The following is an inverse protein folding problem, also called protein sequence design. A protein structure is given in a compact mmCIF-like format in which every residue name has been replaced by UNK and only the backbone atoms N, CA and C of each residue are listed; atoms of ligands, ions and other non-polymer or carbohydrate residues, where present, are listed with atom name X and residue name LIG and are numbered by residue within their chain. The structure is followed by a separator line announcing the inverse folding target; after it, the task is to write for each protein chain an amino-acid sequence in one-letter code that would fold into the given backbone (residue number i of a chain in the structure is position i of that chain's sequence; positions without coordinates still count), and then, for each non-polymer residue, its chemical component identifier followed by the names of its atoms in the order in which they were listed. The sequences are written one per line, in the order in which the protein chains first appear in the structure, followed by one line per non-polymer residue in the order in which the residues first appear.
data_IF_487950051308
#
_entry.id   IF_487950051308
#
_cell.length_a   1.000
_cell.length_b   1.000
_cell.length_c   1.000
_cell.angle_alpha   90.00
_cell.angle_beta   90.00
_cell.angle_gamma   90.00
#
_symmetry.space_group_name_H-M   'P 1'
#
loop_
_entity.id
_entity.type
_entity.pdbx_description
1 polymer ?
#
# COMPACT_ATOMS: atom_id res chain seq x y z
N UNK A 1 11.78 11.25 -6.82
CA UNK A 1 10.34 10.33 -8.06
C UNK A 1 9.01 9.39 -7.40
N UNK A 2 9.87 8.67 -6.20
CA UNK A 2 9.22 8.04 -4.89
C UNK A 2 8.37 8.80 -4.24
N UNK A 3 8.61 9.77 -3.70
CA UNK A 3 7.80 10.84 -2.82
C UNK A 3 6.59 11.10 -4.07
N UNK A 4 7.07 11.32 -5.00
CA UNK A 4 5.74 12.08 -6.19
C UNK A 4 4.83 11.37 -5.79
N UNK A 5 4.98 9.79 -6.59
CA UNK A 5 4.29 8.48 -6.69
C UNK A 5 3.71 8.27 -5.60
N UNK A 6 4.26 8.00 -4.28
CA UNK A 6 3.46 7.86 -3.03
C UNK A 6 2.16 8.87 -2.91
N UNK A 7 2.81 10.13 -3.04
CA UNK A 7 1.83 11.59 -3.20
C UNK A 7 0.63 11.09 -4.18
N UNK A 8 0.97 10.44 -4.94
CA UNK A 8 -0.68 10.27 -6.07
C UNK A 8 -1.45 9.30 -5.99
N UNK A 9 -0.92 8.55 -5.53
CA UNK A 9 -1.42 6.89 -4.61
C UNK A 9 -2.22 7.52 -3.80
N UNK A 10 -1.53 8.11 -2.55
CA UNK A 10 -2.63 8.73 -1.24
C UNK A 10 -3.73 9.45 -2.24
N UNK A 11 -3.95 10.11 -3.42
CA UNK A 11 -4.96 10.68 -3.73
C UNK A 11 -6.00 9.69 -3.97
N UNK A 12 -5.36 8.87 -4.96
CA UNK A 12 -6.06 7.58 -5.70
C UNK A 12 -7.13 6.81 -4.82
N UNK A 13 -6.22 6.41 -3.58
CA UNK A 13 -6.12 5.73 -2.36
C UNK A 13 -7.47 6.34 -1.50
N UNK A 14 -7.57 7.81 -1.59
CA UNK A 14 -8.68 8.52 -0.93
C UNK A 14 -9.44 9.02 -1.63
N UNK A 15 -9.45 8.66 -2.95
CA UNK A 15 -10.83 9.13 -4.10
C UNK A 15 -12.32 7.65 -4.12
N UNK A 16 -12.87 7.83 -4.07
CA UNK A 16 -14.16 6.98 -3.69
C UNK A 16 -14.13 6.19 -5.34
N UNK A 17 -13.58 6.76 -6.25
CA UNK A 17 -13.78 6.23 -7.49
C UNK A 17 -13.02 5.15 -7.92
N UNK A 18 -12.00 5.26 -7.34
CA UNK A 18 -11.01 4.00 -7.60
C UNK A 18 -10.48 3.30 -6.48
N UNK A 19 -10.74 2.00 -7.12
CA UNK A 19 -10.37 0.63 -6.55
C UNK A 19 -9.22 0.53 -5.83
N UNK A 20 -8.65 1.33 -4.86
CA UNK A 20 -7.58 1.39 -3.85
C UNK A 20 -8.18 2.24 -2.56
N UNK A 21 -7.53 1.95 -1.36
CA UNK A 21 -7.90 2.81 0.02
C UNK A 21 -9.58 2.97 -0.27
N UNK A 22 -9.70 4.01 0.26
CA UNK A 22 -11.14 3.86 0.35
C UNK A 22 -12.36 3.22 -0.25
N UNK A 23 -12.39 3.34 -2.03
CA UNK A 23 -12.74 2.95 -2.63
C UNK A 23 -12.69 1.36 -3.01
N UNK A 24 -11.96 0.40 -2.12
CA UNK A 24 -11.89 -0.66 -2.55
C UNK A 24 -12.99 -1.46 -2.22
N UNK A 25 -12.62 -2.58 -3.53
CA UNK A 25 -13.79 -3.66 -3.16
C UNK A 25 -13.70 -4.83 -2.50
N UNK A 26 -14.90 -5.32 -2.54
CA UNK A 26 -14.81 -6.25 -1.39
C UNK A 26 -14.70 -7.61 -2.12
N UNK A 27 -14.04 -8.64 -0.77
CA UNK A 27 -14.17 -10.12 -0.99
C UNK A 27 -15.07 -10.33 -0.90
N UNK A 28 -14.76 -11.90 -1.49
CA UNK A 28 -16.47 -13.07 -1.08
C UNK A 28 -16.96 -12.61 0.37
N UNK A 29 -16.16 -12.86 1.62
CA UNK A 29 -16.64 -12.29 2.77
C UNK A 29 -16.93 -10.96 2.91
N UNK A 30 -17.08 -9.87 1.86
CA UNK A 30 -17.62 -9.13 2.23
C UNK A 30 -16.70 -7.61 3.05
N UNK A 31 -15.11 -7.87 3.29
CA UNK A 31 -14.76 -7.11 3.76
C UNK A 31 -13.70 -6.53 2.70
N UNK A 32 -12.88 -5.47 2.68
CA UNK A 32 -11.48 -5.25 2.15
C UNK A 32 -10.19 -5.62 2.32
N UNK A 33 -9.87 -6.01 1.42
CA UNK A 33 -8.48 -6.50 1.55
C UNK A 33 -7.28 -5.78 0.53
N UNK A 34 -6.51 -5.31 1.16
CA UNK A 34 -5.57 -4.00 0.63
C UNK A 34 -4.47 -4.30 -0.17
N UNK A 35 -3.62 -4.02 -0.96
CA UNK A 35 -2.41 -4.52 -1.35
C UNK A 35 -1.86 -3.22 -2.25
N UNK A 36 -0.46 -2.96 -1.73
CA UNK A 36 0.24 -2.06 -2.43
C UNK A 36 1.65 -2.27 -2.20
N UNK A 37 2.25 -1.48 -3.51
CA UNK A 37 4.20 -1.97 -3.32
C UNK A 37 4.77 -0.82 -4.20
N UNK A 38 5.69 -0.50 -3.80
CA UNK A 38 6.23 1.03 -3.88
C UNK A 38 8.08 0.28 -4.50
N UNK A 39 8.99 0.92 -5.34
CA UNK A 39 9.83 0.71 -5.43
C UNK A 39 11.01 2.27 -5.83
N UNK A 40 12.22 1.92 -5.28
CA UNK A 40 13.05 2.92 -6.06
C UNK A 40 14.25 1.94 -6.85
N UNK A 41 13.66 2.88 -8.08
CA UNK A 41 14.44 2.36 -9.38
C UNK A 41 16.72 2.64 -9.08
N UNK A 42 16.57 3.49 -8.47
CA UNK A 42 17.45 3.92 -8.21
C UNK A 42 18.75 3.40 -7.48
N UNK A 43 18.23 2.75 -6.12
CA UNK A 43 18.54 2.13 -5.47
C UNK A 43 18.38 0.61 -4.89
N UNK A 44 17.26 0.24 -6.48
CA UNK A 44 16.30 -1.22 -5.70
C UNK A 44 15.79 -1.46 -4.48
N UNK A 45 15.69 -0.29 -3.68
CA UNK A 45 15.02 -0.72 -2.28
C UNK A 45 13.30 -0.88 -2.68
N UNK A 46 12.81 -1.65 -1.91
CA UNK A 46 11.18 -2.03 -2.09
C UNK A 46 10.59 -2.05 -0.99
N UNK A 47 9.31 -1.51 -0.80
CA UNK A 47 8.48 -2.14 0.31
C UNK A 47 7.14 -2.59 -0.24
N UNK A 48 5.82 -3.49 0.07
CA UNK A 48 5.14 -3.96 0.04
C UNK A 48 4.32 -4.72 1.04
N UNK A 49 3.13 -4.23 1.33
CA UNK A 49 1.82 -5.36 1.96
C UNK A 49 0.93 -5.61 0.98
N UNK A 50 0.41 -6.84 1.97
CA UNK A 50 -0.60 -7.73 1.26
C UNK A 50 -1.52 -7.78 2.37
N UNK A 51 -3.17 -8.34 2.08
CA UNK A 51 -4.03 -8.88 2.79
C UNK A 51 -4.41 -8.04 4.14
N UNK A 52 -3.67 -6.57 3.93
CA UNK A 52 -4.23 -5.49 5.08
C UNK A 52 -5.98 -4.82 5.26
N UNK A 53 -5.94 -4.76 6.15
CA UNK A 53 -7.58 -4.40 6.56
C UNK A 53 -7.93 -3.31 6.93
N UNK A 54 -6.50 -3.14 7.90
CA UNK A 54 -6.77 -1.46 8.96
C UNK A 54 -5.96 -0.46 8.91
N UNK A 55 -5.84 -0.28 7.57
CA UNK A 55 -4.76 0.76 6.80
C UNK A 55 -5.37 1.88 5.78
N UNK A 56 -5.52 3.09 6.05
CA UNK A 56 -5.94 4.00 5.45
C UNK A 56 -5.40 3.91 3.72
N UNK A 57 -4.69 4.33 4.13
CA UNK A 57 -3.43 4.03 3.05
C UNK A 57 -2.18 3.01 2.44
N UNK A 58 -2.25 2.35 2.02
CA UNK A 58 -1.84 0.86 1.86
C UNK A 58 -0.15 1.54 1.64
N UNK A 59 -0.10 2.40 0.31
CA UNK A 59 0.99 2.48 -0.21
C UNK A 59 1.92 3.46 0.94
N UNK A 60 1.79 4.43 1.71
CA UNK A 60 2.30 4.55 2.72
C UNK A 60 2.89 3.55 3.63
N UNK A 61 2.00 2.59 4.01
CA UNK A 61 2.26 1.12 4.90
C UNK A 61 3.70 0.46 3.91
N UNK A 62 3.62 0.03 2.38
CA UNK A 62 4.58 -0.37 1.84
C UNK A 62 5.49 1.02 1.95
N UNK A 63 5.48 2.37 2.12
CA UNK A 63 7.00 2.81 2.03
C UNK A 63 7.18 2.82 3.32
N UNK A 64 6.73 2.43 4.31
CA UNK A 64 7.09 2.60 5.69
C UNK A 64 8.14 0.82 6.01
N UNK A 65 7.34 -0.19 4.97
CA UNK A 65 8.07 -1.10 4.83
C UNK A 65 9.73 -0.95 4.10
N UNK A 66 9.60 -0.42 3.28
CA UNK A 66 10.68 -0.37 2.20
C UNK A 66 11.58 0.85 3.45
N UNK A 67 11.48 2.08 3.79
CA UNK A 67 12.17 2.97 4.71
C UNK A 67 12.61 2.52 6.09
N UNK A 68 11.44 1.64 6.92
CA UNK A 68 11.88 1.49 8.25
C UNK A 68 11.84 -0.21 8.94
N UNK A 69 12.02 -0.87 7.75
CA UNK A 69 12.70 -2.37 8.01
C UNK A 69 13.48 -3.18 7.31
N UNK A 70 13.84 -4.03 7.65
CA UNK A 70 14.61 -5.40 7.09
C UNK A 70 14.60 -5.90 5.75
N UNK A 71 12.97 -5.90 5.50
CA UNK A 71 12.34 -6.34 5.05
C UNK A 71 11.37 -5.50 3.74
N UNK A 72 11.44 -6.20 2.67
CA UNK A 72 10.45 -5.79 1.29
C UNK A 72 9.00 -6.55 1.57
N UNK A 73 8.45 -7.20 1.56
CA UNK A 73 7.36 -7.28 1.86
C UNK A 73 6.93 -8.11 3.72
N UNK A 74 5.37 -7.44 3.98
CA UNK A 74 4.86 -7.89 4.71
C UNK A 74 3.24 -8.37 4.49
N UNK A 75 2.61 -9.57 5.24
CA UNK A 75 1.46 -9.64 4.90
C UNK A 75 0.34 -10.15 6.01
N UNK A 76 -0.50 -9.57 5.90
CA UNK A 76 -1.89 -9.89 7.17
C UNK A 76 -1.84 -8.58 7.92
N UNK A 77 -1.91 -9.35 9.42
CA UNK A 77 -1.81 -8.72 10.72
C UNK A 77 -0.63 -8.42 11.00
N UNK A 78 0.51 -8.87 10.68
CA UNK A 78 1.52 -8.30 11.15
C UNK A 78 2.41 -7.54 9.81
N UNK A 79 1.30 -6.73 9.19
CA UNK A 79 2.00 -5.57 8.15
C UNK A 79 1.33 -4.12 8.85
#
# INVERSE_FOLDING_TARGET
AVDAVAATLVVLEDAPQFNAGRGAVFTHDGRNELDAAIMDGASGKAGAVAGVHRVKNPIRLARAVMDKSKHVMLVGDGA
#
